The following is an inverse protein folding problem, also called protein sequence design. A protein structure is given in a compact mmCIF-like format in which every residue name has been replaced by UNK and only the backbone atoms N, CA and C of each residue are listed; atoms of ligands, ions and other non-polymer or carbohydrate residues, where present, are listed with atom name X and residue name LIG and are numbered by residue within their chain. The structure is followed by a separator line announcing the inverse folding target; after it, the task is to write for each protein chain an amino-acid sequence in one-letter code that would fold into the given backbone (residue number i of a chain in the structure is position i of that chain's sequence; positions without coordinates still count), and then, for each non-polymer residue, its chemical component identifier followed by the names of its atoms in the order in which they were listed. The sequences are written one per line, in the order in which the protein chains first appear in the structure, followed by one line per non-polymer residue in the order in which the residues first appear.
data_IF_068979630677
#
_entry.id   IF_068979630677
#
_cell.length_a   1.000
_cell.length_b   1.000
_cell.length_c   1.000
_cell.angle_alpha   90.00
_cell.angle_beta   90.00
_cell.angle_gamma   90.00
#
_symmetry.space_group_name_H-M   'P 1'
#
loop_
_entity.id
_entity.type
_entity.pdbx_description
1 polymer ?
#
# COMPACT_ATOMS: atom_id res chain seq x y z
N UNK A 1 -25.83 -11.83 61.68
CA UNK A 1 -26.81 -11.73 61.06
C UNK A 1 -26.68 -10.33 60.30
N UNK A 2 -25.76 -10.05 59.06
CA UNK A 2 -26.11 -8.50 58.59
C UNK A 2 -24.90 -8.42 57.63
N UNK A 3 -24.66 -9.05 56.46
CA UNK A 3 -23.81 -8.81 55.52
C UNK A 3 -24.19 -7.45 55.20
N UNK A 4 -23.96 -6.03 54.96
CA UNK A 4 -23.72 -5.26 54.10
C UNK A 4 -23.27 -5.37 52.65
N UNK A 5 -23.95 -5.02 52.01
CA UNK A 5 -23.71 -5.15 50.11
C UNK A 5 -22.87 -4.25 49.38
N UNK A 6 -21.83 -5.29 48.61
CA UNK A 6 -20.58 -4.89 47.69
C UNK A 6 -21.37 -4.06 46.59
N UNK A 7 -20.89 -2.51 46.79
CA UNK A 7 -21.58 -2.17 45.27
C UNK A 7 -20.17 -1.59 44.50
N UNK A 8 -19.81 -2.57 43.15
CA UNK A 8 -19.13 -2.39 42.35
C UNK A 8 -20.29 -2.07 41.52
N UNK A 9 -20.72 -1.16 40.43
CA UNK A 9 -19.43 -0.54 39.53
C UNK A 9 -19.43 0.76 38.91
N UNK A 10 -18.02 1.13 38.49
CA UNK A 10 -18.12 1.80 36.71
C UNK A 10 -17.01 1.57 36.12
N UNK A 11 -16.65 0.69 35.51
CA UNK A 11 -15.68 0.86 34.50
C UNK A 11 -16.18 1.52 33.49
N UNK A 12 -15.69 2.31 33.01
CA UNK A 12 -15.36 2.92 32.14
C UNK A 12 -15.24 2.04 30.51
N UNK A 13 -15.97 2.17 29.87
CA UNK A 13 -15.83 1.51 28.77
C UNK A 13 -14.58 2.12 28.32
N UNK A 14 -13.27 1.58 27.87
CA UNK A 14 -12.50 2.06 27.67
C UNK A 14 -12.45 1.44 25.92
N UNK A 15 -13.18 2.54 25.00
CA UNK A 15 -13.61 2.19 23.14
C UNK A 15 -12.29 1.93 22.96
N UNK A 16 -12.60 0.67 22.87
CA UNK A 16 -11.79 -0.19 22.11
C UNK A 16 -11.27 0.74 20.85
N UNK A 17 -10.11 1.95 20.66
CA UNK A 17 -9.80 2.59 19.49
C UNK A 17 -8.93 1.00 18.78
N UNK A 18 -9.80 0.88 17.64
CA UNK A 18 -9.26 0.30 16.69
C UNK A 18 -7.57 0.29 16.61
N UNK A 19 -6.71 -0.88 16.59
CA UNK A 19 -5.65 -0.71 17.10
C UNK A 19 -4.77 -0.98 15.44
N UNK A 20 -5.03 -1.00 14.04
CA UNK A 20 -5.20 -2.00 13.19
C UNK A 20 -4.38 -0.82 12.36
N UNK A 21 -3.71 0.94 12.35
CA UNK A 21 -3.14 1.34 11.74
C UNK A 21 -1.89 0.89 12.07
N UNK A 22 -0.95 0.59 10.91
CA UNK A 22 0.21 0.39 10.68
C UNK A 22 1.28 0.80 11.56
N UNK A 23 1.10 2.01 12.18
CA UNK A 23 1.76 2.84 12.72
C UNK A 23 1.58 2.81 14.49
N UNK A 24 0.53 2.43 14.30
CA UNK A 24 -0.24 2.07 16.33
C UNK A 24 0.44 1.26 17.05
N UNK A 25 1.40 0.77 16.36
CA UNK A 25 2.49 -0.30 16.96
C UNK A 25 2.98 0.49 18.02
N UNK A 26 2.66 0.41 19.49
CA UNK A 26 3.93 0.62 20.24
C UNK A 26 5.67 0.50 19.93
N UNK A 27 6.14 2.12 20.09
CA UNK A 27 7.87 1.46 19.59
C UNK A 27 7.95 0.34 20.41
N UNK A 28 8.49 -0.85 19.50
CA UNK A 28 9.40 -1.66 20.18
C UNK A 28 10.33 -0.67 21.16
N UNK A 29 10.34 -1.97 22.27
CA UNK A 29 10.60 -1.76 23.84
C UNK A 29 12.16 -1.51 23.34
N UNK A 30 12.77 -0.06 23.62
CA UNK A 30 14.43 0.59 23.51
C UNK A 30 14.94 -0.60 22.93
N UNK A 31 15.17 -1.00 21.10
CA UNK A 31 16.52 -1.64 21.08
C UNK A 31 17.17 -0.48 21.01
N UNK A 32 18.17 -0.12 22.03
CA UNK A 32 19.07 0.39 22.02
C UNK A 32 20.61 -0.51 21.22
N UNK A 33 20.41 0.43 19.64
CA UNK A 33 21.38 0.40 18.82
C UNK A 33 22.24 0.62 19.13
N UNK A 34 24.17 0.70 19.14
CA UNK A 34 25.21 1.10 19.31
C UNK A 34 24.72 2.38 18.06
N UNK A 35 25.38 3.68 18.68
CA UNK A 35 25.06 4.43 18.06
C UNK A 35 26.73 4.12 16.91
N UNK A 36 26.29 4.45 15.11
CA UNK A 36 27.48 4.18 14.77
C UNK A 36 28.35 5.54 15.24
N UNK A 37 29.97 5.04 14.86
CA UNK A 37 31.19 5.65 15.35
C UNK A 37 31.15 7.11 14.47
N UNK A 38 30.32 7.63 14.07
CA UNK A 38 29.90 9.05 13.78
C UNK A 38 28.45 9.52 14.71
N UNK A 39 28.16 10.34 15.34
CA UNK A 39 27.06 10.70 15.96
C UNK A 39 26.03 11.67 15.47
N UNK A 40 25.25 10.73 15.10
CA UNK A 40 23.89 11.71 14.74
C UNK A 40 23.35 12.50 15.78
N UNK A 41 23.33 13.74 15.35
CA UNK A 41 22.77 15.52 15.92
C UNK A 41 21.71 15.19 15.92
N UNK A 42 20.32 15.35 17.24
CA UNK A 42 18.94 15.71 16.83
C UNK A 42 18.90 17.30 16.26
N UNK A 43 17.72 17.03 15.52
CA UNK A 43 17.57 18.73 15.19
C UNK A 43 17.67 19.64 16.33
N UNK A 44 17.90 21.19 16.16
CA UNK A 44 18.00 21.86 17.05
C UNK A 44 16.46 22.73 17.44
N UNK A 45 15.44 21.98 16.55
CA UNK A 45 13.89 22.67 16.75
C UNK A 45 13.20 21.66 17.35
N UNK A 46 12.31 22.34 17.89
CA UNK A 46 11.44 21.68 18.53
C UNK A 46 10.17 21.21 17.48
N UNK A 47 10.19 19.83 17.12
CA UNK A 47 9.08 19.23 16.17
C UNK A 47 7.84 19.62 16.81
N UNK A 48 7.93 20.17 17.68
CA UNK A 48 5.88 20.24 18.48
C UNK A 48 5.83 21.77 17.60
N UNK A 49 6.81 22.95 17.33
CA UNK A 49 6.63 24.15 16.86
C UNK A 49 6.05 24.24 15.41
N UNK A 50 5.72 23.32 15.03
CA UNK A 50 4.78 22.95 13.25
C UNK A 50 5.84 23.12 12.08
N UNK A 51 7.22 23.62 12.19
CA UNK A 51 7.30 24.06 11.24
C UNK A 51 7.93 22.45 10.02
N UNK A 52 7.35 22.79 8.54
CA UNK A 52 7.22 21.44 8.37
C UNK A 52 8.96 21.33 7.63
N UNK A 53 9.85 22.59 7.82
CA UNK A 53 11.48 21.48 7.55
C UNK A 53 12.10 21.54 8.95
N UNK A 54 11.57 21.53 9.82
CA UNK A 54 12.05 21.08 11.28
C UNK A 54 11.42 19.49 11.60
N UNK A 55 10.27 19.11 10.90
CA UNK A 55 9.24 18.05 10.94
C UNK A 55 10.28 16.95 9.80
N UNK A 56 10.45 17.19 8.80
CA UNK A 56 11.64 16.84 8.13
C UNK A 56 12.52 16.38 8.41
N UNK A 57 13.48 17.26 8.92
CA UNK A 57 14.67 17.40 9.74
C UNK A 57 14.29 15.87 10.56
N UNK A 58 13.15 16.32 11.53
CA UNK A 58 13.07 15.10 12.71
C UNK A 58 12.98 13.68 11.70
N UNK A 59 12.22 13.33 10.95
CA UNK A 59 11.95 12.47 9.96
C UNK A 59 13.02 11.43 9.38
N UNK A 60 14.30 12.48 9.22
CA UNK A 60 15.63 11.83 8.34
C UNK A 60 16.17 11.63 9.94
N UNK A 61 16.28 12.17 10.95
CA UNK A 61 16.84 12.01 12.53
C UNK A 61 16.35 10.44 12.55
N UNK A 62 15.00 10.29 13.21
CA UNK A 62 14.43 9.30 13.33
C UNK A 62 15.32 7.65 11.98
N UNK A 63 15.42 7.98 11.32
CA UNK A 63 15.61 6.94 9.69
C UNK A 63 17.32 6.25 9.93
N UNK A 64 17.79 7.87 10.32
CA UNK A 64 19.19 7.57 10.95
C UNK A 64 19.60 7.02 11.67
N UNK A 65 18.81 6.86 13.02
CA UNK A 65 18.74 5.75 14.56
C UNK A 65 17.89 4.42 14.09
N UNK A 66 17.33 4.37 13.55
CA UNK A 66 16.49 3.17 12.87
C UNK A 66 15.26 3.20 13.28
N UNK A 67 14.26 4.09 13.28
CA UNK A 67 13.43 4.16 13.82
C UNK A 67 11.94 4.64 12.77
N UNK A 68 12.03 4.03 11.72
CA UNK A 68 11.08 4.37 10.52
C UNK A 68 9.69 4.38 10.77
N UNK A 69 8.65 3.95 11.80
CA UNK A 69 7.89 4.46 12.25
C UNK A 69 7.62 5.75 12.58
N UNK A 70 8.52 6.41 13.91
CA UNK A 70 8.59 7.61 13.66
C UNK A 70 8.99 8.57 13.11
N UNK A 71 10.26 8.04 11.67
CA UNK A 71 10.15 8.40 10.28
C UNK A 71 9.12 9.06 9.45
N UNK A 72 8.22 7.56 9.55
CA UNK A 72 6.80 7.53 9.24
C UNK A 72 5.58 8.59 9.51
N UNK A 73 5.57 8.67 10.19
CA UNK A 73 4.94 9.69 11.11
C UNK A 73 5.31 11.48 10.86
N UNK A 74 6.39 11.71 11.03
CA UNK A 74 6.79 13.55 10.55
C UNK A 74 6.71 12.90 9.37
N UNK A 75 6.83 12.58 8.26
CA UNK A 75 7.32 12.57 6.95
C UNK A 75 5.91 12.51 6.48
N UNK A 76 5.05 11.88 7.15
CA UNK A 76 3.39 12.06 6.81
C UNK A 76 2.92 13.50 6.95
N UNK A 77 3.62 13.71 8.12
CA UNK A 77 2.39 15.34 8.79
C UNK A 77 2.83 16.57 7.62
N UNK A 78 4.36 16.57 7.26
CA UNK A 78 4.85 17.47 6.16
C UNK A 78 4.17 16.86 4.96
N UNK A 79 4.02 15.83 4.48
CA UNK A 79 3.43 15.82 3.26
C UNK A 79 2.00 15.47 2.94
N UNK A 80 1.35 16.18 3.72
CA UNK A 80 -0.38 16.27 4.18
C UNK A 80 -0.60 17.40 3.89
N UNK A 81 0.57 18.44 4.93
CA UNK A 81 0.09 19.88 5.00
C UNK A 81 0.45 20.77 4.13
N UNK A 82 -0.55 21.23 3.21
CA UNK A 82 0.05 22.12 1.65
C UNK A 82 -0.27 23.82 2.92
N UNK A 83 0.81 24.42 2.13
CA UNK A 83 1.49 24.44 1.02
C UNK A 83 2.93 23.99 1.14
N UNK A 84 3.50 22.66 1.14
CA UNK A 84 4.63 22.32 1.66
C UNK A 84 5.83 22.19 0.43
N UNK A 85 5.17 22.80 -1.20
CA UNK A 85 5.65 22.26 -2.58
C UNK A 85 6.43 21.42 -2.77
N UNK A 86 7.73 21.54 -3.03
CA UNK A 86 8.76 20.53 -2.90
C UNK A 86 9.20 19.72 -2.04
N UNK A 87 9.08 20.01 -0.88
CA UNK A 87 9.37 19.50 0.78
C UNK A 87 8.03 18.47 0.96
N UNK A 88 7.25 18.77 0.82
CA UNK A 88 5.73 18.10 0.42
C UNK A 88 6.03 16.64 0.01
N UNK A 89 6.60 16.85 -0.98
CA UNK A 89 7.13 15.69 -2.11
C UNK A 89 8.09 14.86 -2.25
N UNK A 90 9.30 15.80 -0.85
CA UNK A 90 10.15 14.79 -0.49
C UNK A 90 9.83 14.16 0.58
N UNK A 91 8.81 14.60 1.61
CA UNK A 91 8.39 13.66 2.72
C UNK A 91 7.38 12.70 2.13
N UNK A 92 6.71 13.23 1.01
CA UNK A 92 5.78 12.07 0.67
C UNK A 92 6.80 10.55 0.17
N UNK A 93 7.70 10.94 -0.46
CA UNK A 93 8.67 10.00 -0.73
C UNK A 93 9.21 8.97 0.31
N UNK A 94 9.75 10.04 1.46
CA UNK A 94 10.61 9.46 2.51
C UNK A 94 9.45 8.73 3.58
N UNK A 95 8.22 9.15 3.50
CA UNK A 95 6.98 8.74 4.13
C UNK A 95 6.86 7.06 4.01
N UNK A 96 6.72 7.10 2.48
CA UNK A 96 6.14 5.59 1.28
C UNK A 96 7.33 4.60 1.70
N UNK A 97 8.90 4.77 1.94
CA UNK A 97 10.02 4.73 1.67
C UNK A 97 9.83 3.85 3.61
N UNK A 98 9.73 4.59 4.43
CA UNK A 98 9.82 4.14 6.12
C UNK A 98 8.36 3.06 5.65
N UNK A 99 7.40 3.40 5.60
CA UNK A 99 6.19 2.32 5.88
C UNK A 99 6.73 0.92 5.20
N UNK A 100 7.30 1.50 3.84
CA UNK A 100 7.95 -0.02 3.28
C UNK A 100 8.76 -0.78 3.88
N UNK A 101 9.81 -0.29 4.21
CA UNK A 101 10.87 -0.75 5.19
C UNK A 101 9.94 -1.53 6.74
N UNK A 102 8.76 -0.79 7.09
CA UNK A 102 8.07 -1.50 8.09
C UNK A 102 7.42 -2.85 7.53
N UNK A 103 7.16 -2.58 6.53
CA UNK A 103 6.30 -4.20 5.63
C UNK A 103 7.31 -4.95 5.63
N UNK A 104 7.92 -4.98 5.23
CA UNK A 104 9.61 -6.00 4.86
C UNK A 104 10.20 -6.59 5.59
N UNK A 105 10.58 -5.13 6.22
CA UNK A 105 12.24 -4.94 7.04
C UNK A 105 12.21 -4.90 8.11
N UNK A 106 10.77 -4.60 8.56
CA UNK A 106 10.86 -4.94 10.59
C UNK A 106 10.94 -6.33 10.63
N UNK A 107 11.06 -6.23 12.42
CA UNK A 107 10.99 -7.65 12.62
C UNK A 107 9.96 -7.93 13.73
N UNK A 108 8.81 -8.07 13.88
CA UNK A 108 8.05 -8.88 12.96
C UNK A 108 7.57 -7.82 11.65
N UNK A 109 7.95 -8.41 10.37
CA UNK A 109 7.44 -7.16 9.18
C UNK A 109 5.82 -7.10 9.45
N UNK A 110 5.39 -5.48 9.31
CA UNK A 110 4.20 -5.33 8.96
C UNK A 110 3.06 -5.03 8.00
N UNK A 111 2.80 -6.40 7.23
CA UNK A 111 2.17 -6.02 5.68
C UNK A 111 1.47 -5.15 5.90
N UNK A 112 0.05 -5.11 7.00
CA UNK A 112 -0.69 -3.74 6.86
C UNK A 112 -0.18 -2.69 6.52
N UNK A 113 1.41 -2.45 7.32
CA UNK A 113 1.80 -1.02 6.34
C UNK A 113 1.75 -0.71 4.43
N UNK A 114 1.65 -1.77 3.78
CA UNK A 114 1.66 -1.65 2.50
C UNK A 114 0.03 -0.76 2.19
N UNK A 115 -0.80 -1.44 2.87
CA UNK A 115 -2.03 -0.92 2.54
C UNK A 115 -2.23 1.18 2.93
N UNK A 116 -1.85 1.19 4.02
CA UNK A 116 -1.39 2.30 4.31
C UNK A 116 -0.80 3.39 3.20
N UNK A 117 0.49 2.47 2.49
CA UNK A 117 0.93 3.24 1.69
C UNK A 117 0.44 3.56 0.43
N UNK A 118 -0.67 2.63 0.11
CA UNK A 118 -1.98 2.66 -0.64
C UNK A 118 -2.27 4.28 -0.83
N UNK A 119 -3.37 4.06 0.69
CA UNK A 119 -3.88 4.95 0.95
C UNK A 119 -3.31 6.33 0.60
N UNK A 120 -1.91 6.31 1.80
CA UNK A 120 -1.04 7.47 1.19
C UNK A 120 -0.79 8.41 0.07
N UNK A 121 -0.52 7.21 -1.06
CA UNK A 121 -0.77 7.68 -2.15
C UNK A 121 -1.33 8.28 -3.03
N UNK A 122 -2.65 7.61 -2.83
CA UNK A 122 -4.21 8.09 -3.43
C UNK A 122 -4.25 9.75 -2.84
N UNK A 123 -3.63 9.98 -1.41
CA UNK A 123 -3.79 11.16 -0.83
C UNK A 123 -2.56 12.49 -1.01
N UNK A 124 -1.82 11.90 -1.52
CA UNK A 124 -0.31 12.54 -1.66
C UNK A 124 -0.95 13.05 -3.18
N UNK A 125 -1.44 12.23 -4.08
CA UNK A 125 -1.81 12.26 -5.47
C UNK A 125 -2.66 13.34 -5.37
N UNK A 126 -3.53 13.74 -4.44
CA UNK A 126 -4.92 14.57 -4.18
C UNK A 126 -3.97 15.82 -4.17
N UNK A 127 -3.31 16.06 -2.74
CA UNK A 127 -2.69 17.05 -2.43
C UNK A 127 -1.13 17.92 -3.31
N UNK A 128 -0.54 17.16 -3.64
CA UNK A 128 0.54 17.19 -4.70
C UNK A 128 0.11 17.68 -6.48
N UNK A 129 -0.95 16.73 -6.65
CA UNK A 129 -0.98 16.33 -7.90
C UNK A 129 -2.19 17.16 -8.77
N UNK A 130 -3.44 17.29 -8.17
CA UNK A 130 -4.46 17.43 -8.25
C UNK A 130 -4.75 18.78 -8.35
N UNK A 131 -4.35 19.92 -8.26
CA UNK A 131 -5.11 21.81 -8.52
C UNK A 131 -3.12 22.23 -8.30
N UNK A 132 -1.88 22.01 -8.10
CA UNK A 132 -1.03 22.68 -8.19
C UNK A 132 -0.74 23.22 -9.82
N UNK A 133 -0.67 24.81 -9.66
CA UNK A 133 0.10 25.08 -11.12
C UNK A 133 0.76 24.51 -11.80
N UNK A 134 1.78 23.69 -11.68
CA UNK A 134 3.05 23.43 -12.24
C UNK A 134 3.24 22.10 -10.95
N UNK A 135 2.13 20.70 -11.81
CA UNK A 135 2.75 19.44 -10.76
C UNK A 135 3.84 18.90 -11.64
N UNK A 136 4.53 18.17 -10.39
CA UNK A 136 5.76 17.40 -11.01
C UNK A 136 5.04 15.86 -11.34
N UNK A 137 5.27 15.92 -12.73
CA UNK A 137 4.45 15.11 -13.70
C UNK A 137 5.63 13.51 -13.52
N UNK A 138 6.68 13.42 -12.85
CA UNK A 138 7.20 12.56 -12.28
C UNK A 138 7.07 11.81 -11.25
N UNK A 139 6.69 12.71 -10.48
CA UNK A 139 6.37 12.23 -8.63
C UNK A 139 5.01 12.02 -9.13
N UNK A 140 4.13 12.28 -9.94
CA UNK A 140 2.77 11.88 -9.54
C UNK A 140 2.49 10.66 -10.68
N UNK A 141 3.22 10.56 -11.71
CA UNK A 141 3.41 8.88 -12.24
C UNK A 141 3.67 8.03 -11.52
N UNK A 142 4.75 8.24 -10.85
CA UNK A 142 5.20 7.54 -9.66
C UNK A 142 4.22 7.04 -8.46
N UNK A 143 3.17 8.14 -8.66
CA UNK A 143 2.50 8.05 -7.26
C UNK A 143 1.17 6.94 -7.82
N UNK A 144 0.72 7.36 -8.92
CA UNK A 144 -0.31 6.76 -9.73
C UNK A 144 0.39 5.33 -10.04
N UNK A 145 1.68 4.86 -9.94
CA UNK A 145 1.87 3.70 -10.36
C UNK A 145 1.96 2.89 -9.25
N UNK A 146 2.06 3.09 -7.76
CA UNK A 146 1.98 2.85 -6.21
C UNK A 146 0.51 2.30 -6.22
N UNK A 147 -0.10 3.64 -6.26
CA UNK A 147 -1.50 2.88 -6.03
C UNK A 147 -2.33 1.41 -7.17
N UNK A 148 -1.58 1.33 -8.44
CA UNK A 148 -1.92 0.26 -8.72
C UNK A 148 -0.81 -0.88 -8.68
N UNK A 149 0.50 -0.77 -8.24
CA UNK A 149 1.07 -1.85 -7.87
C UNK A 149 1.25 -2.49 -6.97
N UNK A 150 0.69 -1.74 -5.97
CA UNK A 150 0.80 -2.36 -4.19
C UNK A 150 -0.65 -3.17 -4.10
N UNK A 151 -1.62 -2.93 -4.44
CA UNK A 151 -2.62 -3.99 -4.47
C UNK A 151 -2.29 -5.31 -5.23
N UNK A 152 -1.55 -4.95 -6.55
CA UNK A 152 -1.08 -5.96 -7.41
C UNK A 152 -0.47 -6.86 -6.52
N UNK A 153 1.09 -6.50 -6.06
CA UNK A 153 1.85 -7.02 -5.33
C UNK A 153 1.14 -8.23 -3.91
N UNK A 154 0.16 -7.32 -3.97
CA UNK A 154 -0.58 -8.20 -2.56
C UNK A 154 -1.27 -9.49 -3.34
N UNK A 155 -2.02 -8.99 -4.17
CA UNK A 155 -2.81 -10.39 -4.72
C UNK A 155 -1.51 -11.84 -5.35
N UNK A 156 -0.47 -11.17 -5.85
CA UNK A 156 0.84 -11.60 -6.07
C UNK A 156 0.77 -13.24 -5.07
N UNK A 157 1.42 -12.24 -4.07
CA UNK A 157 1.43 -13.09 -2.56
C UNK A 157 0.24 -13.87 -2.06
N UNK A 158 -0.57 -13.55 -2.41
CA UNK A 158 -1.92 -14.40 -2.33
C UNK A 158 -1.77 -15.73 -3.45
N UNK A 159 -1.07 -15.29 -4.80
CA UNK A 159 -1.17 -16.68 -5.52
C UNK A 159 0.39 -17.58 -5.13
N UNK A 160 1.14 -16.99 -4.68
CA UNK A 160 2.44 -17.58 -3.84
C UNK A 160 1.93 -18.66 -2.70
N UNK A 161 1.03 -17.88 -2.05
CA UNK A 161 0.41 -18.59 -0.69
C UNK A 161 -0.24 -19.48 -1.01
N UNK A 162 -0.95 -19.70 -2.33
CA UNK A 162 -1.85 -20.58 -2.90
C UNK A 162 -0.79 -21.69 -3.45
N UNK A 163 -0.16 -21.53 -3.74
CA UNK A 163 1.32 -22.34 -4.62
C UNK A 163 1.91 -23.29 -2.88
N UNK A 164 2.02 -22.79 -2.37
CA UNK A 164 2.35 -23.13 -1.03
C UNK A 164 1.68 -24.03 0.23
N UNK A 165 0.00 -23.48 0.33
CA UNK A 165 -0.94 -24.62 1.23
C UNK A 165 -1.36 -26.14 0.70
N UNK A 166 -1.66 -26.73 1.37
CA UNK A 166 -2.11 -27.47 1.46
C UNK A 166 -3.22 -28.37 0.03
N UNK A 167 -3.60 -28.58 -0.79
CA UNK A 167 -3.73 -29.30 -2.00
C UNK A 167 -5.46 -28.49 -1.51
N UNK A 168 -6.21 -28.65 -0.44
CA UNK A 168 -7.67 -28.44 0.21
C UNK A 168 -7.64 -26.86 0.10
N UNK A 169 -6.48 -25.90 0.73
CA UNK A 169 -6.80 -24.78 0.74
C UNK A 169 -6.78 -23.89 -0.45
N UNK A 170 -5.87 -24.56 -1.50
CA UNK A 170 -5.19 -23.49 -2.29
C UNK A 170 -6.31 -23.24 -3.48
N UNK A 171 -7.32 -23.75 -3.45
CA UNK A 171 -8.61 -23.07 -4.82
C UNK A 171 -9.35 -21.95 -4.23
N UNK A 172 -9.37 -21.68 -3.34
CA UNK A 172 -9.79 -20.70 -2.11
C UNK A 172 -9.02 -19.10 -2.12
N UNK A 173 -7.62 -19.76 -2.15
CA UNK A 173 -6.63 -18.50 -2.00
C UNK A 173 -6.25 -18.19 -3.85
N UNK A 174 -6.39 -19.03 -4.79
CA UNK A 174 -6.50 -18.73 -6.22
C UNK A 174 -8.10 -17.93 -6.61
N UNK A 175 -8.81 -17.97 -6.35
CA UNK A 175 -10.14 -17.97 -6.37
C UNK A 175 -10.12 -16.47 -6.15
N UNK A 176 -9.39 -16.00 -4.81
CA UNK A 176 -9.41 -14.74 -4.43
C UNK A 176 -8.71 -13.67 -4.68
N UNK A 177 -7.15 -14.58 -5.26
CA UNK A 177 -6.27 -13.46 -6.40
C UNK A 177 -7.36 -13.38 -7.56
N UNK A 178 -7.93 -14.04 -8.34
CA UNK A 178 -8.35 -14.05 -9.37
C UNK A 178 -9.59 -12.74 -9.56
N UNK A 179 -10.42 -12.77 -8.32
CA UNK A 179 -11.06 -11.88 -8.22
C UNK A 179 -10.24 -10.21 -7.72
N UNK A 180 -9.62 -10.17 -6.85
CA UNK A 180 -8.50 -9.27 -6.62
C UNK A 180 -7.83 -8.67 -8.06
N UNK A 181 -7.52 -8.94 -9.06
CA UNK A 181 -6.89 -8.78 -10.09
C UNK A 181 -7.94 -8.77 -11.26
N UNK A 182 -8.74 -8.90 -11.41
CA UNK A 182 -10.22 -8.65 -11.93
C UNK A 182 -10.24 -6.85 -11.43
N UNK A 183 -10.63 -7.11 -10.42
CA UNK A 183 -11.07 -5.78 -9.51
C UNK A 183 -10.39 -4.69 -10.09
N UNK A 184 -8.89 -5.17 -10.10
CA UNK A 184 -7.90 -3.93 -10.36
C UNK A 184 -7.72 -3.60 -11.44
N UNK A 185 -8.36 -4.41 -12.87
CA UNK A 185 -8.49 -4.42 -14.22
C UNK A 185 -9.87 -3.67 -14.25
N UNK A 186 -10.78 -3.41 -13.50
CA UNK A 186 -11.78 -2.61 -13.48
C UNK A 186 -12.20 -1.41 -13.13
N UNK A 187 -10.93 -1.00 -12.02
CA UNK A 187 -10.91 0.28 -11.33
C UNK A 187 -9.68 1.08 -12.52
N UNK A 188 -8.56 0.40 -12.69
CA UNK A 188 -7.64 0.99 -13.59
C UNK A 188 -7.89 1.21 -15.36
N UNK A 189 -8.63 -0.04 -15.81
CA UNK A 189 -8.24 -0.55 -17.28
C UNK A 189 -9.69 -0.17 -18.15
N UNK A 190 -10.73 0.42 -17.56
CA UNK A 190 -11.60 1.12 -18.33
C UNK A 190 -11.34 1.58 -19.43
N UNK A 191 -11.78 1.42 -20.65
CA UNK A 191 -11.84 1.83 -21.51
C UNK A 191 -12.35 3.86 -21.67
N UNK A 192 -12.77 3.82 -20.60
CA UNK A 192 -12.94 5.65 -20.85
C UNK A 192 -11.78 5.91 -20.02
N UNK A 193 -10.97 5.44 -19.02
CA UNK A 193 -9.79 5.86 -19.09
C UNK A 193 -8.86 6.07 -19.90
N UNK A 194 -7.38 7.41 -19.81
CA UNK A 194 -6.67 7.59 -21.43
C UNK A 194 -5.59 6.75 -21.10
N UNK A 195 -5.33 6.48 -22.35
CA UNK A 195 -4.37 6.00 -22.97
C UNK A 195 -3.11 5.44 -21.99
N UNK A 196 -2.57 6.60 -21.56
CA UNK A 196 -1.33 6.63 -20.76
C UNK A 196 -1.89 5.76 -19.50
N UNK A 197 -3.07 6.19 -19.05
CA UNK A 197 -3.33 5.39 -17.19
C UNK A 197 -3.33 4.03 -17.63
N UNK A 198 -4.62 3.46 -18.83
CA UNK A 198 -4.17 1.79 -19.09
C UNK A 198 -3.09 1.60 -19.22
N UNK A 199 -1.90 2.33 -19.81
CA UNK A 199 -0.56 1.80 -20.19
C UNK A 199 0.32 1.38 -18.77
N UNK A 200 -0.06 2.43 -17.18
CA UNK A 200 0.96 2.10 -16.83
C UNK A 200 -0.15 0.90 -15.38
N UNK A 201 -1.31 0.63 -15.93
CA UNK A 201 -1.91 -0.49 -15.03
C UNK A 201 -1.35 -1.89 -15.77
N UNK A 202 -0.95 -1.63 -17.00
CA UNK A 202 -0.63 -3.33 -17.32
C UNK A 202 -1.49 -4.42 -17.76
N UNK A 203 -2.58 -3.82 -18.29
CA UNK A 203 -4.24 -4.34 -18.17
C UNK A 203 -4.23 -5.82 -19.04
N UNK A 204 -3.82 -5.78 -19.62
CA UNK A 204 -3.39 -7.47 -20.43
C UNK A 204 -2.78 -8.27 -19.65
N UNK A 205 -1.85 -8.28 -18.67
CA UNK A 205 -0.99 -8.89 -17.48
C UNK A 205 -2.17 -8.92 -16.22
N UNK A 206 -3.12 -7.91 -15.69
CA UNK A 206 -4.06 -8.16 -14.84
C UNK A 206 -5.08 -9.16 -15.49
N UNK A 207 -5.63 -8.96 -16.36
CA UNK A 207 -6.43 -10.08 -17.05
C UNK A 207 -6.18 -11.50 -17.20
N UNK A 208 -4.34 -11.98 -17.57
CA UNK A 208 -3.98 -12.91 -17.76
C UNK A 208 -3.79 -13.72 -16.71
N UNK A 209 -3.55 -13.24 -15.27
CA UNK A 209 -2.90 -13.37 -13.99
C UNK A 209 -4.71 -13.70 -13.22
N UNK A 210 -5.55 -13.53 -13.81
CA UNK A 210 -6.61 -13.27 -13.36
C UNK A 210 -7.29 -14.86 -13.99
N UNK A 211 -7.18 -14.82 -15.37
CA UNK A 211 -7.30 -15.90 -15.82
C UNK A 211 -6.52 -17.33 -15.57
N UNK A 212 -5.46 -17.28 -15.52
CA UNK A 212 -4.03 -18.44 -14.28
C UNK A 212 -4.99 -18.52 -13.14
N UNK A 213 -4.89 -17.36 -12.14
CA UNK A 213 -5.68 -17.91 -10.79
C UNK A 213 -7.07 -18.75 -10.87
N UNK A 214 -8.43 -17.94 -11.59
CA UNK A 214 -9.32 -18.72 -11.89
C UNK A 214 -9.27 -20.56 -12.53
N UNK A 215 -8.40 -20.63 -13.06
CA UNK A 215 -8.23 -22.08 -13.84
C UNK A 215 -7.68 -22.91 -12.74
N UNK A 216 -6.40 -22.24 -12.01
CA UNK A 216 -6.21 -22.69 -11.00
C UNK A 216 -7.03 -23.09 -9.86
N UNK A 217 -7.72 -22.20 -9.47
CA UNK A 217 -9.05 -22.45 -8.79
C UNK A 217 -10.35 -23.08 -9.03
N UNK A 218 -10.16 -23.84 -10.23
CA UNK A 218 -11.37 -24.65 -10.46
C UNK A 218 -12.41 -23.72 -10.85
N UNK A 219 -12.21 -22.57 -11.38
CA UNK A 219 -13.21 -22.24 -11.66
C UNK A 219 -13.37 -21.33 -13.34
N UNK A 220 -13.81 -22.00 -14.06
CA UNK A 220 -13.92 -22.42 -16.26
C UNK A 220 -14.84 -21.03 -16.18
N UNK A 221 -16.10 -20.46 -15.89
CA UNK A 221 -16.80 -20.03 -16.44
C UNK A 221 -15.82 -18.36 -16.19
N UNK A 222 -15.40 -17.96 -14.75
CA UNK A 222 -14.42 -16.96 -14.59
C UNK A 222 -13.45 -16.90 -14.69
N UNK A 223 -12.90 -17.81 -15.26
CA UNK A 223 -11.89 -18.27 -16.53
C UNK A 223 -12.14 -17.86 -17.90
N UNK A 224 -12.89 -18.34 -17.94
CA UNK A 224 -13.69 -17.77 -19.51
C UNK A 224 -14.31 -16.51 -20.04
N UNK A 225 -14.51 -15.85 -18.83
CA UNK A 225 -15.07 -14.42 -19.35
C UNK A 225 -13.86 -13.30 -18.66
N UNK A 226 -12.65 -13.73 -17.94
CA UNK A 226 -11.59 -13.24 -17.91
C UNK A 226 -10.62 -13.41 -19.49
N UNK A 227 -10.83 -14.41 -19.77
CA UNK A 227 -10.44 -14.30 -21.36
C UNK A 227 -10.88 -13.95 -22.21
N UNK A 228 -12.60 -13.61 -22.45
CA UNK A 228 -12.94 -12.92 -22.83
C UNK A 228 -13.22 -11.29 -23.10
N UNK A 229 -12.57 -10.65 -21.81
CA UNK A 229 -12.67 -9.51 -21.43
C UNK A 229 -11.12 -8.91 -22.38
N UNK A 230 -10.06 -10.32 -22.40
CA UNK A 230 -8.71 -10.00 -22.91
C UNK A 230 -8.47 -9.93 -24.10
N UNK A 231 -9.44 -10.72 -24.87
CA UNK A 231 -9.68 -10.87 -26.50
C UNK A 231 -10.60 -9.73 -27.15
N UNK A 232 -11.33 -9.11 -25.93
CA UNK A 232 -12.07 -7.92 -26.54
C UNK A 232 -11.37 -6.91 -27.04
N UNK A 233 -11.90 -6.59 -28.18
CA UNK A 233 -11.45 -5.35 -29.49
C UNK A 233 -11.85 -4.34 -28.29
N UNK A 234 -12.64 -4.59 -27.74
CA UNK A 234 -12.82 -2.80 -27.00
C UNK A 234 -12.14 -2.56 -26.17
N UNK A 235 -11.35 -3.59 -25.67
CA UNK A 235 -10.54 -3.06 -24.34
C UNK A 235 -9.39 -2.66 -25.52
N UNK A 236 -8.93 -3.01 -26.03
CA UNK A 236 -7.59 -3.27 -26.99
C UNK A 236 -6.75 -3.63 -26.53
N UNK A 237 -6.14 -4.98 -25.70
CA UNK A 237 -5.56 -5.70 -25.54
C UNK A 237 -5.42 -7.05 -26.12
N UNK A 238 -6.55 -6.74 -27.52
CA UNK A 238 -6.15 -8.24 -28.01
C UNK A 238 -5.11 -8.38 -28.92
N UNK A 239 -4.29 -7.65 -29.11
CA UNK A 239 -2.74 -7.69 -30.14
C UNK A 239 -1.60 -7.82 -28.90
N UNK A 240 -1.96 -7.86 -27.95
CA UNK A 240 -0.68 -8.68 -26.87
C UNK A 240 -0.31 -9.66 -26.76
N UNK A 241 0.95 -9.96 -26.56
CA UNK A 241 1.73 -10.95 -26.59
C UNK A 241 0.58 -12.06 -25.33
N UNK A 242 0.23 -11.46 -24.25
CA UNK A 242 -0.40 -11.95 -23.41
C UNK A 242 -1.93 -12.92 -23.69
N UNK A 243 -2.46 -11.53 -24.84
CA UNK A 243 -3.95 -11.85 -24.96
C UNK A 243 -3.65 -13.19 -26.40
N UNK A 244 -2.72 -13.11 -27.35
CA UNK A 244 -2.45 -13.99 -28.60
C UNK A 244 -2.08 -15.49 -27.66
N UNK A 245 -1.42 -15.81 -26.45
CA UNK A 245 -1.45 -16.80 -25.54
C UNK A 245 -2.32 -17.32 -25.29
N UNK A 246 -3.11 -16.70 -24.81
CA UNK A 246 -4.74 -17.31 -24.20
C UNK A 246 -5.41 -17.73 -25.30
N UNK A 247 -5.65 -16.47 -26.68
CA UNK A 247 -6.19 -17.16 -27.24
C UNK A 247 -5.94 -18.71 -28.05
N UNK A 248 -4.51 -19.07 -28.08
CA UNK A 248 -3.93 -20.18 -28.18
C UNK A 248 -5.00 -21.50 -27.84
N UNK A 249 -4.38 -20.84 -25.96
CA UNK A 249 -4.66 -21.73 -25.30
C UNK A 249 -6.16 -23.11 -25.28
N UNK A 250 -6.03 -24.62 -25.24
CA UNK A 250 -7.52 -25.35 -25.11
C UNK A 250 -8.37 -24.98 -24.12
#
# INVERSE_FOLDING_TARGET
MRLQPTSAPILASEEAVSGDGCLDGRPPPHIRLPAPNGRVIPPECDASEGAPECRYAWGRFHLATRHPDLAAREFRKVALDPPNGELGRFAATQAMASLEMLAKLADPPRPACMQQIEEDAKRYLEVHCGAMPEPDEDFCAGLRLAIINIPRLAIEDLVKSAEEAPPGDSPALYRQAGDGYTRLFEQFCDTKLSLRRRALARCDELLYEAYRAYRAAGRPVDAYETRMKLLDPRNQLYDTALAKKVANEP
#
